data_IF_909646987953
#
_entry.id   IF_909646987953
#
_cell.length_a   1.000
_cell.length_b   1.000
_cell.length_c   1.000
_cell.angle_alpha   90.00
_cell.angle_beta   90.00
_cell.angle_gamma   90.00
#
_symmetry.space_group_name_H-M   'P 1'
#
loop_
_entity.id
_entity.type
_entity.pdbx_description
1 polymer ?
#
# COMPACT_ATOMS: atom_id res chain seq x y z
N UNK A 1 31.36 11.87 19.62
CA UNK A 1 31.02 13.19 19.56
C UNK A 1 29.50 13.84 19.98
N UNK A 2 28.63 13.43 19.25
CA UNK A 2 27.39 14.07 19.40
C UNK A 2 26.61 13.48 20.73
N UNK A 3 27.18 12.26 21.26
CA UNK A 3 26.92 11.84 22.84
C UNK A 3 26.31 12.82 23.92
N UNK A 4 27.32 13.58 23.80
CA UNK A 4 27.16 14.39 24.76
C UNK A 4 25.52 15.30 24.97
N UNK A 5 25.27 15.53 23.64
CA UNK A 5 24.11 16.30 23.08
C UNK A 5 22.87 15.34 23.82
N UNK A 6 22.93 13.97 22.84
CA UNK A 6 21.70 12.93 23.28
C UNK A 6 21.68 12.69 24.81
N UNK A 7 22.88 12.72 25.49
CA UNK A 7 22.50 12.45 27.09
C UNK A 7 22.53 13.84 27.81
N UNK A 8 22.14 14.94 27.15
CA UNK A 8 21.84 15.95 27.60
C UNK A 8 22.87 16.43 29.03
N UNK A 9 24.46 16.16 28.81
CA UNK A 9 25.50 16.43 29.49
C UNK A 9 25.21 17.98 29.67
N UNK A 10 24.87 18.67 30.53
CA UNK A 10 24.86 19.99 30.62
C UNK A 10 25.73 20.72 31.35
N UNK A 11 26.81 21.04 31.18
CA UNK A 11 27.54 22.03 32.70
C UNK A 11 27.48 23.53 32.60
N UNK A 12 27.17 23.80 33.73
CA UNK A 12 27.20 24.72 34.13
C UNK A 12 28.17 26.05 34.00
N UNK A 13 27.83 27.17 32.91
CA UNK A 13 29.32 28.28 33.18
C UNK A 13 29.41 29.23 33.86
N UNK A 14 30.40 29.86 34.47
CA UNK A 14 30.63 30.70 34.98
C UNK A 14 29.71 32.15 34.85
N UNK A 15 29.02 32.29 33.80
CA UNK A 15 28.13 33.74 33.47
C UNK A 15 26.69 32.87 33.51
N UNK A 16 25.88 31.86 34.48
CA UNK A 16 25.34 30.99 34.40
C UNK A 16 24.54 30.59 33.02
N UNK A 17 24.88 30.49 31.69
CA UNK A 17 24.77 29.99 30.68
C UNK A 17 25.23 28.60 30.91
N UNK A 18 24.19 27.57 30.11
CA UNK A 18 24.58 26.22 30.03
C UNK A 18 25.63 26.32 28.97
N UNK A 19 26.23 25.20 28.83
CA UNK A 19 27.13 24.75 27.88
C UNK A 19 27.70 23.69 27.95
N UNK A 20 27.72 22.51 26.38
CA UNK A 20 27.83 21.56 26.45
C UNK A 20 29.55 21.29 25.79
N UNK A 21 30.02 20.10 25.71
CA UNK A 21 31.37 19.93 25.46
C UNK A 21 31.08 18.84 24.42
N UNK A 22 31.26 19.18 23.01
CA UNK A 22 31.71 18.60 21.68
C UNK A 22 33.22 18.40 21.23
N UNK A 23 33.85 17.02 21.42
CA UNK A 23 34.88 16.84 21.71
C UNK A 23 36.10 17.88 22.25
N UNK A 24 36.87 19.11 21.66
CA UNK A 24 37.37 19.29 22.51
C UNK A 24 37.08 20.84 22.69
N UNK A 25 35.76 21.14 22.19
CA UNK A 25 35.26 22.67 22.03
C UNK A 25 34.39 22.65 22.95
N UNK A 26 33.91 23.64 23.76
CA UNK A 26 32.52 24.51 24.86
C UNK A 26 32.05 25.32 23.80
N UNK A 27 30.97 25.07 23.87
CA UNK A 27 29.76 25.48 23.32
C UNK A 27 28.49 25.88 24.46
N UNK A 28 28.36 27.06 23.98
CA UNK A 28 26.83 27.64 24.73
C UNK A 28 25.96 27.06 24.16
N UNK A 29 25.00 26.36 25.16
CA UNK A 29 23.59 25.85 24.67
C UNK A 29 22.32 26.65 24.95
N UNK A 30 22.08 26.62 24.15
CA UNK A 30 20.02 27.62 23.85
C UNK A 30 19.25 26.37 24.00
N UNK A 31 18.35 26.99 25.13
CA UNK A 31 17.26 26.34 25.45
C UNK A 31 16.02 25.88 24.79
N UNK A 32 15.99 26.79 23.18
CA UNK A 32 15.04 26.57 22.42
C UNK A 32 16.06 25.60 20.98
N UNK A 33 17.40 24.98 20.80
CA UNK A 33 17.92 24.26 20.06
C UNK A 33 17.23 22.91 20.20
N UNK A 34 16.95 22.13 19.05
CA UNK A 34 16.33 20.90 18.92
C UNK A 34 17.41 20.21 17.61
N UNK A 35 17.82 19.03 17.74
CA UNK A 35 18.50 18.13 17.32
C UNK A 35 17.32 17.30 16.70
N UNK A 36 17.06 16.91 14.89
CA UNK A 36 16.57 16.17 14.45
C UNK A 36 17.46 15.59 13.79
N UNK A 37 17.32 14.20 13.37
CA UNK A 37 17.78 13.07 13.06
C UNK A 37 16.92 12.21 11.90
N UNK A 38 17.46 12.14 10.55
CA UNK A 38 16.70 11.84 9.56
C UNK A 38 17.92 10.55 8.72
N UNK A 39 16.96 9.73 8.57
CA UNK A 39 18.01 8.36 7.81
C UNK A 39 16.63 8.02 6.25
N UNK A 40 17.47 7.69 5.39
CA UNK A 40 16.43 7.40 4.06
C UNK A 40 16.30 5.80 4.28
N UNK A 41 17.08 5.07 5.41
CA UNK A 41 17.22 4.07 5.60
C UNK A 41 15.66 3.25 5.66
N UNK A 42 15.06 2.50 5.04
CA UNK A 42 13.66 1.66 5.73
C UNK A 42 13.48 1.38 6.85
N UNK A 43 14.39 0.65 7.23
CA UNK A 43 14.81 -0.62 8.50
C UNK A 43 16.28 -0.93 8.92
N UNK A 44 16.86 0.75 9.73
CA UNK A 44 17.94 0.49 10.17
C UNK A 44 18.02 -0.28 11.27
N UNK A 45 18.99 -0.73 12.03
CA UNK A 45 18.90 -1.35 13.49
C UNK A 45 19.64 -0.32 13.95
N UNK A 46 18.80 -0.16 15.56
CA UNK A 46 19.12 0.94 16.41
C UNK A 46 19.43 0.22 17.45
N UNK A 47 20.62 0.12 18.31
CA UNK A 47 21.40 -0.53 19.22
C UNK A 47 20.41 -0.12 20.96
N UNK A 48 20.08 -0.67 21.92
CA UNK A 48 19.20 -0.35 23.02
C UNK A 48 20.10 0.88 23.28
N UNK A 49 21.09 1.01 23.24
CA UNK A 49 22.00 2.42 23.79
C UNK A 49 21.04 3.74 22.73
N UNK A 50 21.15 3.47 21.52
CA UNK A 50 20.67 4.58 21.00
C UNK A 50 19.02 4.81 21.26
N UNK A 51 18.32 4.15 21.38
CA UNK A 51 16.65 3.95 21.57
C UNK A 51 16.66 4.70 23.42
N UNK A 52 17.81 3.93 24.16
CA UNK A 52 17.38 4.58 25.19
C UNK A 52 17.95 6.47 25.03
N UNK A 53 18.58 6.81 24.28
CA UNK A 53 19.19 7.94 24.34
C UNK A 53 18.50 9.40 23.26
N UNK A 54 17.52 8.14 22.44
CA UNK A 54 16.54 9.30 21.82
C UNK A 54 15.15 8.54 21.05
N UNK A 55 14.38 9.23 21.05
CA UNK A 55 12.90 8.84 20.45
C UNK A 55 13.25 8.68 18.90
N UNK A 56 13.16 7.67 18.34
CA UNK A 56 13.03 7.16 17.37
C UNK A 56 11.38 7.01 16.55
N UNK A 57 11.26 8.02 16.04
CA UNK A 57 9.88 7.91 15.19
C UNK A 57 9.72 7.45 13.70
N UNK A 58 8.94 6.41 13.53
CA UNK A 58 9.14 5.75 12.48
C UNK A 58 7.88 6.28 11.11
N UNK A 59 8.49 7.06 10.14
CA UNK A 59 8.23 7.74 9.26
C UNK A 59 7.88 6.85 8.13
N UNK A 60 7.86 5.83 8.15
CA UNK A 60 8.01 4.57 7.14
C UNK A 60 5.84 4.68 6.33
N UNK A 61 5.86 4.63 5.06
CA UNK A 61 4.27 5.30 4.70
C UNK A 61 3.81 3.42 4.57
N UNK A 62 2.89 3.58 5.32
CA UNK A 62 2.06 2.18 5.38
C UNK A 62 0.97 2.06 4.51
N UNK A 63 0.20 0.94 4.24
CA UNK A 63 -0.39 1.05 2.80
C UNK A 63 -2.00 1.72 3.38
N UNK A 64 -2.35 1.54 5.03
CA UNK A 64 -3.30 1.98 5.28
C UNK A 64 -3.47 4.18 4.96
N UNK A 65 -2.34 4.15 6.30
CA UNK A 65 -1.61 5.90 6.07
C UNK A 65 -1.84 6.41 4.30
N UNK A 66 -1.52 5.71 3.80
CA UNK A 66 -1.33 6.29 2.06
C UNK A 66 -2.46 6.31 1.94
N UNK A 67 -3.53 5.16 1.67
CA UNK A 67 -4.92 5.04 1.26
C UNK A 67 -5.43 6.38 1.85
N UNK A 68 -5.27 6.74 3.25
CA UNK A 68 -6.03 7.71 3.75
C UNK A 68 -5.77 9.01 3.57
N UNK A 69 -4.03 9.15 2.47
CA UNK A 69 -3.85 10.43 1.96
C UNK A 69 -4.41 10.22 1.00
N UNK A 70 -3.93 9.37 -0.27
CA UNK A 70 -4.75 9.58 -1.18
C UNK A 70 -6.47 9.50 -1.37
N UNK A 71 -7.27 9.36 -0.58
CA UNK A 71 -8.13 9.48 -0.07
C UNK A 71 -8.65 10.86 -0.04
N UNK A 72 -7.97 11.63 0.80
CA UNK A 72 -7.33 13.27 0.99
C UNK A 72 -7.19 13.92 -0.76
N UNK A 73 -7.05 13.23 -1.33
CA UNK A 73 -6.18 13.79 -2.70
C UNK A 73 -7.39 13.80 -3.63
N UNK A 74 -7.98 12.24 -3.66
CA UNK A 74 -9.13 12.41 -4.43
C UNK A 74 -10.23 13.17 -4.10
N UNK A 75 -10.68 13.13 -3.38
CA UNK A 75 -12.07 13.57 -2.69
C UNK A 75 -12.10 15.33 -2.83
N UNK A 76 -10.54 16.24 -2.49
CA UNK A 76 -10.15 17.39 -2.68
C UNK A 76 -10.31 17.62 -4.39
N UNK A 77 -10.05 17.03 -4.89
CA UNK A 77 -10.16 17.11 -6.64
C UNK A 77 -11.64 16.76 -7.15
N UNK A 78 -12.56 15.97 -6.71
CA UNK A 78 -13.74 15.23 -7.19
C UNK A 78 -15.10 16.70 -6.26
N UNK A 79 -14.79 16.44 -5.19
CA UNK A 79 -15.58 17.14 -4.56
C UNK A 79 -14.72 17.91 -3.75
N UNK A 80 -14.15 19.41 -3.74
CA UNK A 80 -13.44 20.35 -2.80
C UNK A 80 -14.25 21.13 -1.95
N UNK A 81 -15.92 21.11 -2.57
CA UNK A 81 -16.82 21.57 -1.36
C UNK A 81 -16.73 20.78 0.19
N UNK A 82 -17.05 19.25 -0.48
CA UNK A 82 -16.53 18.76 0.86
C UNK A 82 -15.37 18.78 1.15
N UNK A 83 -14.29 18.82 0.80
CA UNK A 83 -13.06 18.82 1.60
C UNK A 83 -13.16 20.38 2.54
N UNK A 84 -13.33 21.67 2.13
CA UNK A 84 -13.84 22.38 2.34
C UNK A 84 -14.77 22.77 3.36
N UNK A 85 -15.34 22.03 3.43
CA UNK A 85 -16.82 21.96 4.10
C UNK A 85 -15.87 21.35 5.90
N UNK A 86 -15.09 20.57 5.48
CA UNK A 86 -14.65 19.38 6.51
C UNK A 86 -13.25 19.89 7.04
N UNK A 87 -12.37 21.17 6.32
CA UNK A 87 -11.21 21.53 6.90
C UNK A 87 -11.77 22.66 7.83
N UNK A 88 -13.12 23.40 7.63
CA UNK A 88 -13.62 24.30 8.07
C UNK A 88 -14.28 24.32 9.44
N UNK A 89 -15.44 22.75 9.54
CA UNK A 89 -15.70 22.15 10.72
C UNK A 89 -14.44 21.42 11.57
N UNK A 90 -13.33 20.86 10.97
CA UNK A 90 -12.45 20.34 12.06
C UNK A 90 -11.89 21.36 13.05
N UNK A 91 -11.57 22.83 12.17
CA UNK A 91 -11.15 24.29 12.99
C UNK A 91 -12.11 24.48 13.88
N UNK A 92 -13.29 24.80 13.57
CA UNK A 92 -14.74 25.07 13.79
C UNK A 92 -14.57 23.96 15.85
N UNK A 93 -14.24 23.07 15.67
CA UNK A 93 -13.82 21.73 16.58
C UNK A 93 -13.29 21.87 17.65
N UNK A 94 -12.09 22.20 16.41
CA UNK A 94 -10.66 22.32 17.66
C UNK A 94 -10.79 23.89 18.36
N UNK A 95 -11.54 24.75 17.78
CA UNK A 95 -11.85 25.94 18.77
C UNK A 95 -12.88 26.36 19.56
N UNK A 96 -13.91 25.10 19.34
CA UNK A 96 -15.19 24.58 20.29
C UNK A 96 -14.70 23.97 21.71
N UNK A 97 -13.43 23.13 21.54
CA UNK A 97 -13.16 22.18 22.30
C UNK A 97 -12.44 23.24 23.07
N UNK A 98 -11.34 23.78 22.44
CA UNK A 98 -10.43 24.63 23.74
C UNK A 98 -10.83 25.71 24.16
N UNK A 99 -12.52 26.42 23.97
CA UNK A 99 -13.45 27.11 24.38
C UNK A 99 -13.66 26.64 25.87
N UNK A 100 -14.42 25.34 25.34
CA UNK A 100 -15.12 24.22 26.28
C UNK A 100 -14.15 24.32 27.79
N UNK A 101 -12.53 23.81 27.29
CA UNK A 101 -11.85 23.48 28.60
C UNK A 101 -11.16 24.80 29.35
N UNK A 102 -11.48 25.69 29.05
CA UNK A 102 -10.80 27.32 29.42
C UNK A 102 -11.87 27.51 30.11
N UNK A 103 -13.38 27.34 29.74
CA UNK A 103 -14.73 27.45 30.26
C UNK A 103 -14.95 27.01 31.90
N UNK A 104 -14.17 25.46 31.74
CA UNK A 104 -14.37 24.22 32.74
C UNK A 104 -13.30 24.67 33.65
N UNK A 105 -11.88 25.04 32.69
CA UNK A 105 -10.82 25.89 33.95
C UNK A 105 -10.89 26.76 34.46
N UNK A 106 -11.94 27.51 33.70
CA UNK A 106 -12.13 28.90 34.74
C UNK A 106 -13.37 28.47 35.89
N UNK A 107 -14.38 27.80 35.53
CA UNK A 107 -15.04 26.95 36.61
C UNK A 107 -14.73 26.48 37.72
N UNK A 108 -13.35 25.77 37.73
CA UNK A 108 -12.77 25.56 38.92
C UNK A 108 -11.54 26.39 39.28
N UNK A 109 -11.31 27.25 38.58
CA UNK A 109 -10.60 28.17 39.09
C UNK A 109 -11.63 28.67 40.26
N UNK A 110 -12.31 29.46 40.09
CA UNK A 110 -13.63 30.67 40.47
C UNK A 110 -14.03 29.34 41.43
N UNK A 111 -14.25 28.19 41.91
CA UNK A 111 -14.95 27.70 42.66
C UNK A 111 -13.73 27.12 43.62
N UNK A 112 -12.47 27.07 42.94
CA UNK A 112 -10.62 26.69 44.38
C UNK A 112 -10.50 28.28 44.74
N UNK A 113 -10.77 29.47 44.42
CA UNK A 113 -10.26 30.67 44.39
C UNK A 113 -11.50 30.97 45.83
N UNK A 114 -12.48 31.10 45.32
CA UNK A 114 -13.47 31.11 46.28
C UNK A 114 -13.34 31.16 48.01
N UNK A 115 -13.18 32.01 49.08
CA UNK A 115 -13.21 32.06 50.09
C UNK A 115 -13.98 32.79 50.83
N UNK A 116 -14.63 31.57 52.11
CA UNK A 116 -15.91 32.11 52.80
C UNK A 116 -17.07 31.42 52.12
N UNK A 117 -18.52 31.49 52.62
CA UNK A 117 -19.50 31.35 52.15
C UNK A 117 -20.11 31.41 50.97
N UNK A 118 -19.51 30.30 49.72
CA UNK A 118 -19.73 30.53 48.41
C UNK A 118 -21.49 30.78 48.00
N UNK A 119 -22.13 30.39 48.84
CA UNK A 119 -23.43 31.01 49.15
C UNK A 119 -24.17 32.54 48.95
N UNK A 120 -23.03 32.96 49.70
CA UNK A 120 -23.45 34.45 49.62
C UNK A 120 -23.01 35.40 48.25
N UNK A 121 -21.81 34.95 47.64
CA UNK A 121 -21.37 35.41 46.97
C UNK A 121 -21.77 35.74 45.29
N UNK A 122 -23.06 36.51 45.22
CA UNK A 122 -23.94 36.99 43.79
C UNK A 122 -23.08 37.02 42.96
N UNK A 123 -21.84 37.55 42.96
CA UNK A 123 -20.88 37.99 41.74
C UNK A 123 -20.21 36.42 41.00
N UNK A 124 -20.26 35.74 41.96
CA UNK A 124 -19.50 34.27 41.81
C UNK A 124 -20.61 33.23 41.63
N UNK A 125 -21.77 33.48 41.68
CA UNK A 125 -22.95 32.66 41.41
C UNK A 125 -23.45 33.23 39.97
N UNK A 126 -23.56 34.47 39.27
CA UNK A 126 -24.01 34.78 38.54
C UNK A 126 -22.39 34.27 37.27
N UNK A 127 -21.24 34.33 37.46
CA UNK A 127 -20.13 34.14 36.52
C UNK A 127 -20.15 32.23 36.64
N UNK A 128 -20.56 31.42 37.63
CA UNK A 128 -20.67 30.36 37.56
C UNK A 128 -21.91 29.85 36.81
N UNK A 129 -23.37 30.75 36.57
CA UNK A 129 -24.05 30.34 35.94
C UNK A 129 -24.07 30.68 34.44
N UNK A 130 -23.18 31.74 34.40
CA UNK A 130 -22.82 32.51 32.42
C UNK A 130 -21.99 31.67 32.37
N UNK A 131 -20.95 30.78 32.86
CA UNK A 131 -20.13 30.17 32.07
C UNK A 131 -20.19 28.66 31.82
N UNK A 132 -21.39 28.17 33.17
CA UNK A 132 -22.03 26.66 32.67
C UNK A 132 -22.88 27.18 31.66
N UNK A 133 -23.50 27.95 31.07
CA UNK A 133 -24.58 28.03 30.14
C UNK A 133 -23.96 27.84 29.17
N UNK A 134 -23.13 28.75 29.16
CA UNK A 134 -21.67 28.69 27.52
C UNK A 134 -21.07 27.70 27.60
N UNK A 135 -20.74 26.88 28.37
CA UNK A 135 -20.36 25.56 28.35
C UNK A 135 -21.38 23.96 28.05
N UNK A 136 -22.67 24.72 28.47
CA UNK A 136 -23.45 23.70 27.96
C UNK A 136 -23.91 24.09 26.33
N UNK A 137 -23.80 25.36 25.85
CA UNK A 137 -24.20 25.87 23.99
C UNK A 137 -22.63 24.90 23.68
N UNK A 138 -21.66 25.44 24.11
CA UNK A 138 -20.67 24.68 23.29
C UNK A 138 -20.67 23.00 23.16
N UNK A 139 -21.17 22.24 24.40
CA UNK A 139 -21.19 20.97 24.40
C UNK A 139 -22.28 20.60 23.38
N UNK A 140 -23.36 21.35 23.13
CA UNK A 140 -24.33 20.87 22.44
C UNK A 140 -23.97 20.90 20.94
N UNK A 141 -23.03 22.30 20.77
CA UNK A 141 -22.59 22.82 19.17
C UNK A 141 -21.70 21.60 18.60
N UNK A 142 -20.41 20.68 19.48
CA UNK A 142 -19.48 19.84 19.29
C UNK A 142 -20.16 18.56 19.44
N UNK A 143 -21.84 18.28 19.97
CA UNK A 143 -22.10 17.08 19.72
C UNK A 143 -23.18 17.21 18.20
N UNK A 144 -23.95 18.14 17.62
CA UNK A 144 -23.88 18.66 16.72
C UNK A 144 -22.99 18.31 15.39
N UNK A 145 -21.89 19.18 15.49
CA UNK A 145 -20.82 19.21 14.49
C UNK A 145 -20.15 17.42 14.37
N UNK A 146 -20.30 16.87 15.09
CA UNK A 146 -20.20 15.32 15.38
C UNK A 146 -20.86 14.31 14.38
N UNK A 147 -22.12 14.71 14.80
CA UNK A 147 -22.92 14.15 13.60
C UNK A 147 -22.54 14.80 12.17
N UNK A 148 -22.23 15.82 11.42
CA UNK A 148 -22.08 16.36 10.45
C UNK A 148 -20.82 15.90 9.99
N UNK A 149 -20.21 15.80 11.15
CA UNK A 149 -18.31 15.06 10.73
C UNK A 149 -18.51 13.83 10.28
N UNK A 150 -19.84 13.02 10.83
CA UNK A 150 -20.03 11.51 10.20
C UNK A 150 -20.84 11.43 8.90
N UNK A 151 -21.70 12.56 8.96
CA UNK A 151 -22.16 12.14 7.44
C UNK A 151 -21.16 12.65 6.29
N UNK A 152 -20.18 13.85 6.68
CA UNK A 152 -19.05 13.71 5.37
C UNK A 152 -18.54 12.96 5.26
N UNK A 153 -18.08 12.12 6.74
CA UNK A 153 -17.10 11.07 6.69
C UNK A 153 -17.81 9.43 5.59
N UNK A 154 -19.14 9.73 5.43
CA UNK A 154 -19.68 8.47 5.23
C UNK A 154 -20.05 9.05 3.42
N UNK A 155 -19.69 10.21 3.16
CA UNK A 155 -19.86 10.65 1.82
C UNK A 155 -18.48 10.52 1.31
N UNK A 156 -17.37 10.66 2.04
CA UNK A 156 -15.62 10.83 1.62
C UNK A 156 -15.34 9.00 1.38
N UNK A 157 -15.65 8.22 2.21
CA UNK A 157 -15.70 7.01 2.22
C UNK A 157 -16.00 5.99 0.57
N UNK A 158 -17.25 6.58 0.34
CA UNK A 158 -17.48 6.60 -1.21
C UNK A 158 -16.57 6.88 -2.03
N UNK A 159 -15.62 7.34 -2.31
CA UNK A 159 -14.19 7.69 -2.82
C UNK A 159 -12.89 6.45 -2.45
N UNK A 160 -13.48 5.85 -1.58
CA UNK A 160 -12.14 5.08 -1.23
C UNK A 160 -11.46 4.16 -2.04
N UNK A 161 -12.15 3.14 -3.26
CA UNK A 161 -11.98 2.39 -4.17
C UNK A 161 -10.35 3.01 -4.65
N UNK A 162 -10.64 4.26 -5.53
CA UNK A 162 -9.42 4.75 -5.52
C UNK A 162 -8.25 4.93 -5.14
N UNK A 163 -8.37 5.22 -3.88
CA UNK A 163 -7.34 5.68 -2.87
C UNK A 163 -6.45 3.83 -2.80
N UNK A 164 -7.80 3.28 -2.85
CA UNK A 164 -7.10 1.69 -1.94
C UNK A 164 -6.20 1.61 -3.03
N UNK A 165 -6.85 1.73 -4.42
CA UNK A 165 -5.99 1.24 -5.57
C UNK A 165 -4.81 1.79 -6.03
N UNK A 166 -4.96 3.07 -6.14
CA UNK A 166 -3.68 3.86 -5.53
C UNK A 166 -3.04 3.55 -4.93
N UNK A 167 -2.73 3.46 -3.36
CA UNK A 167 -1.91 2.44 -2.37
C UNK A 167 -1.31 1.41 -3.38
N UNK A 168 -2.20 0.76 -3.70
CA UNK A 168 -1.89 -0.77 -3.77
C UNK A 168 -0.81 -1.01 -4.91
N UNK A 169 -1.08 0.06 -5.79
CA UNK A 169 -0.10 0.38 -7.32
C UNK A 169 1.53 1.03 -6.71
N UNK A 170 0.93 2.10 -5.53
CA UNK A 170 2.64 2.59 -5.29
C UNK A 170 3.10 1.73 -4.44
N UNK A 171 2.57 0.53 -3.51
CA UNK A 171 3.27 -0.49 -3.49
C UNK A 171 3.81 -1.54 -3.70
N UNK A 172 3.07 -2.01 -5.07
CA UNK A 172 3.97 -2.47 -6.14
C UNK A 172 4.91 -1.91 -6.66
N UNK A 173 5.28 -0.41 -7.26
CA UNK A 173 6.19 0.09 -7.90
C UNK A 173 6.81 0.31 -7.00
N UNK A 174 7.20 0.58 -5.56
CA UNK A 174 8.00 1.07 -4.66
C UNK A 174 8.87 -0.62 -4.03
N UNK A 175 8.11 -1.57 -4.34
CA UNK A 175 8.82 -2.79 -4.06
C UNK A 175 10.30 -2.98 -5.36
N UNK A 176 10.26 -2.32 -6.38
CA UNK A 176 10.77 -2.74 -7.25
C UNK A 176 12.10 -2.31 -7.05
N UNK A 177 12.13 -1.68 -5.96
CA UNK A 177 13.59 -1.15 -5.74
C UNK A 177 14.53 -2.32 -5.01
N UNK A 178 13.80 -3.61 -4.69
CA UNK A 178 14.33 -4.43 -4.03
C UNK A 178 15.06 -5.49 -5.13
N UNK A 179 14.57 -5.54 -6.67
CA UNK A 179 15.64 -5.88 -7.71
C UNK A 179 16.69 -5.31 -7.89
N UNK A 180 16.71 -3.81 -8.03
CA UNK A 180 18.03 -3.10 -8.30
C UNK A 180 17.73 -1.63 -7.81
N UNK A 181 18.37 -1.23 -7.33
CA UNK A 181 18.71 0.47 -6.82
C UNK A 181 18.02 1.74 -7.89
N UNK A 182 18.24 1.13 -9.56
CA UNK A 182 17.53 1.61 -10.46
C UNK A 182 15.98 1.86 -10.49
N UNK A 183 15.14 1.07 -9.71
CA UNK A 183 13.87 0.90 -9.86
C UNK A 183 13.46 1.55 -8.42
N UNK A 184 14.49 3.13 -7.81
CA UNK A 184 13.64 3.69 -6.94
C UNK A 184 12.46 4.62 -7.27
N UNK A 185 11.25 4.65 -6.96
CA UNK A 185 10.32 5.56 -7.32
C UNK A 185 10.11 6.42 -5.87
N UNK A 186 9.26 7.40 -5.91
CA UNK A 186 9.24 9.00 -4.88
C UNK A 186 7.85 8.56 -4.89
N UNK A 187 7.30 8.52 -3.13
CA UNK A 187 5.71 8.83 -3.40
C UNK A 187 5.49 10.45 -4.00
N UNK A 188 6.38 11.21 -4.22
CA UNK A 188 6.14 12.31 -4.90
C UNK A 188 5.85 12.49 -6.61
N UNK A 189 6.91 11.71 -7.05
CA UNK A 189 6.37 11.16 -8.45
C UNK A 189 5.28 10.66 -8.54
N UNK A 190 4.71 9.27 -7.93
CA UNK A 190 3.74 8.61 -7.74
C UNK A 190 2.15 9.59 -7.84
N UNK A 191 2.56 10.57 -6.37
CA UNK A 191 1.44 11.66 -6.66
C UNK A 191 1.47 12.52 -8.07
N UNK A 192 2.72 12.84 -8.76
CA UNK A 192 2.03 13.52 -9.90
C UNK A 192 1.62 13.06 -11.10
N UNK A 193 1.69 11.34 -10.93
CA UNK A 193 1.08 10.82 -12.32
C UNK A 193 -0.38 10.48 -11.75
N UNK A 194 -0.61 10.21 -9.92
CA UNK A 194 -1.97 10.15 -9.79
C UNK A 194 -2.78 11.34 -9.61
N UNK A 195 -2.42 12.62 -9.34
CA UNK A 195 -3.12 13.71 -9.87
C UNK A 195 -3.22 14.06 -11.29
N UNK A 196 -2.46 13.92 -12.13
CA UNK A 196 -2.72 14.31 -13.85
C UNK A 196 -3.46 12.95 -14.12
N UNK A 197 -3.41 11.83 -13.25
CA UNK A 197 -4.66 10.93 -13.74
C UNK A 197 -6.16 11.38 -13.38
N UNK A 198 -6.35 12.05 -12.31
CA UNK A 198 -7.99 12.46 -11.72
C UNK A 198 -8.20 13.51 -12.64
N UNK A 199 -7.30 14.13 -13.28
CA UNK A 199 -7.69 15.49 -14.15
C UNK A 199 -7.94 15.05 -15.58
N UNK A 200 -7.48 14.27 -16.32
CA UNK A 200 -7.56 13.70 -17.84
C UNK A 200 -7.90 12.29 -17.86
N UNK A 201 -8.69 11.53 -16.69
CA UNK A 201 -9.60 10.35 -16.49
C UNK A 201 -10.83 10.39 -17.25
N UNK A 202 -11.82 9.78 -18.15
CA UNK A 202 -12.83 10.25 -18.65
C UNK A 202 -13.91 10.41 -17.28
N UNK A 203 -14.64 11.47 -17.55
CA UNK A 203 -15.91 12.28 -16.30
C UNK A 203 -16.66 10.99 -16.63
N UNK A 204 -18.08 10.71 -16.01
CA UNK A 204 -19.02 10.09 -15.41
C UNK A 204 -20.24 10.61 -15.15
N UNK A 205 -21.41 10.58 -15.54
CA UNK A 205 -22.81 11.07 -14.74
C UNK A 205 -22.93 10.32 -13.49
N UNK A 206 -22.48 9.37 -13.07
CA UNK A 206 -22.31 8.36 -11.95
C UNK A 206 -21.55 8.08 -11.46
N UNK A 207 -21.30 8.26 -9.68
CA UNK A 207 -20.33 8.74 -9.16
C UNK A 207 -19.52 6.87 -9.22
N UNK A 208 -20.29 5.63 -8.98
CA UNK A 208 -19.51 4.28 -9.62
C UNK A 208 -19.18 4.44 -11.04
N UNK A 209 -19.48 4.76 -11.99
CA UNK A 209 -18.75 4.83 -13.19
C UNK A 209 -17.78 6.01 -13.27
N UNK A 210 -17.64 7.10 -12.79
CA UNK A 210 -16.50 8.20 -12.55
C UNK A 210 -15.28 7.33 -11.95
N UNK A 211 -15.98 6.88 -10.63
CA UNK A 211 -14.82 5.84 -10.02
C UNK A 211 -14.17 4.58 -10.98
N UNK A 212 -14.87 3.90 -11.87
CA UNK A 212 -14.64 3.07 -12.39
C UNK A 212 -13.17 3.83 -13.49
N UNK A 213 -13.78 4.69 -13.91
CA UNK A 213 -12.87 5.69 -15.19
C UNK A 213 -11.68 6.02 -14.51
N UNK A 214 -11.35 6.49 -13.00
CA UNK A 214 -10.26 6.70 -12.59
C UNK A 214 -9.12 5.69 -12.40
N UNK A 215 -10.43 4.40 -11.75
CA UNK A 215 -9.12 3.69 -11.62
C UNK A 215 -8.84 2.73 -12.82
N UNK A 216 -9.75 2.27 -13.73
CA UNK A 216 -9.07 2.22 -15.23
C UNK A 216 -7.73 2.83 -15.98
N UNK A 217 -8.11 4.44 -15.48
CA UNK A 217 -6.94 5.22 -16.05
C UNK A 217 -5.81 5.09 -15.04
N UNK A 218 -5.95 5.06 -13.91
CA UNK A 218 -5.00 4.87 -13.37
C UNK A 218 -3.88 4.26 -13.09
N UNK A 219 -4.67 3.17 -12.86
CA UNK A 219 -3.86 1.58 -13.13
C UNK A 219 -3.35 1.60 -14.27
N UNK A 220 -3.73 1.93 -15.50
CA UNK A 220 -2.81 1.74 -16.75
C UNK A 220 -1.86 3.45 -16.90
N UNK A 221 -2.09 4.36 -16.12
CA UNK A 221 -1.23 5.70 -16.23
C UNK A 221 0.05 5.17 -15.40
N UNK A 222 0.13 4.39 -14.18
CA UNK A 222 1.25 3.70 -13.35
C UNK A 222 1.93 2.60 -13.85
N UNK A 223 1.25 1.81 -14.98
CA UNK A 223 1.76 1.00 -15.49
C UNK A 223 2.24 1.24 -16.71
N UNK A 224 1.84 2.15 -17.59
CA UNK A 224 2.70 2.84 -18.42
C UNK A 224 4.12 4.31 -17.82
N UNK A 225 3.76 4.79 -17.23
CA UNK A 225 4.90 5.49 -15.69
C UNK A 225 5.70 4.51 -15.62
N UNK A 226 5.56 3.23 -15.30
CA UNK A 226 6.66 2.39 -14.51
C UNK A 226 7.35 1.39 -15.40
N UNK A 227 6.48 1.36 -16.89
CA UNK A 227 7.46 0.18 -17.78
C UNK A 227 8.42 1.40 -18.39
N UNK A 228 7.72 2.26 -18.67
CA UNK A 228 9.27 3.46 -19.01
C UNK A 228 10.52 3.85 -18.18
N UNK A 229 10.62 3.14 -17.12
CA UNK A 229 11.96 2.89 -16.10
C UNK A 229 12.74 1.82 -16.12
N UNK A 230 11.65 0.67 -16.50
CA UNK A 230 11.95 -1.03 -16.47
C UNK A 230 12.93 -1.37 -17.41
N UNK A 231 13.65 -2.48 -17.77
CA UNK A 231 14.18 -3.35 -18.44
C UNK A 231 13.53 -4.14 -18.71
N UNK A 232 13.67 -4.46 -20.25
CA UNK A 232 12.06 -5.33 -20.83
C UNK A 232 12.06 -6.73 -20.36
N UNK A 233 13.06 -7.59 -19.61
CA UNK A 233 13.12 -8.54 -19.15
C UNK A 233 12.30 -8.33 -17.90
N UNK A 234 11.67 -7.26 -16.87
CA UNK A 234 10.96 -7.24 -16.08
C UNK A 234 10.11 -6.95 -16.02
N UNK A 235 9.38 -6.04 -17.10
CA UNK A 235 8.01 -5.73 -17.47
C UNK A 235 7.14 -6.96 -17.22
N UNK A 236 7.00 -7.84 -17.93
CA UNK A 236 5.80 -9.24 -17.67
C UNK A 236 6.19 -9.35 -15.93
N UNK A 237 6.96 -9.53 -15.84
CA UNK A 237 7.23 -9.67 -13.95
C UNK A 237 6.87 -8.59 -13.23
N UNK A 238 6.58 -7.13 -13.03
CA UNK A 238 5.87 -6.34 -12.73
C UNK A 238 4.67 -6.45 -13.20
N UNK A 239 4.51 -6.61 -14.31
CA UNK A 239 2.64 -6.71 -14.46
C UNK A 239 1.67 -8.28 -13.91
N UNK A 240 2.77 -9.24 -13.54
CA UNK A 240 2.44 -10.27 -12.95
C UNK A 240 2.08 -9.97 -11.42
N UNK A 241 3.34 -9.40 -11.22
CA UNK A 241 2.78 -8.71 -9.60
C UNK A 241 1.96 -8.06 -8.79
N UNK A 242 1.91 -6.46 -10.40
CA UNK A 242 0.49 -5.97 -10.49
C UNK A 242 -0.48 -6.77 -10.11
N UNK A 243 -0.91 -7.62 -11.08
CA UNK A 243 -1.88 -8.33 -11.18
C UNK A 243 -2.72 -9.08 -10.02
N UNK A 244 -1.10 -9.73 -9.39
CA UNK A 244 -1.31 -10.72 -7.99
C UNK A 244 -2.23 -9.55 -7.02
N UNK A 245 -1.01 -8.46 -7.19
CA UNK A 245 -1.42 -7.52 -5.54
C UNK A 245 -2.50 -6.60 -6.17
N UNK A 246 -3.48 -6.60 -7.22
CA UNK A 246 -4.57 -5.92 -7.40
C UNK A 246 -6.03 -7.29 -7.13
N UNK A 247 -5.68 -8.04 -7.22
CA UNK A 247 -6.19 -9.22 -7.24
C UNK A 247 -6.34 -9.54 -5.26
N UNK A 248 -5.20 -9.45 -4.97
CA UNK A 248 -5.27 -9.89 -3.19
C UNK A 248 -6.27 -8.54 -2.88
N UNK A 249 -6.00 -7.33 -3.25
CA UNK A 249 -6.85 -6.47 -2.68
C UNK A 249 -8.39 -6.24 -2.69
N UNK A 250 -8.95 -7.09 -4.13
CA UNK A 250 -10.20 -7.12 -3.94
C UNK A 250 -10.77 -8.05 -3.35
N UNK A 251 -9.76 -9.63 -3.75
CA UNK A 251 -9.98 -11.08 -3.16
C UNK A 251 -8.80 -11.13 -2.21
N UNK A 252 -8.92 -12.46 -1.10
CA UNK A 252 -7.69 -12.51 -0.74
C UNK A 252 -7.15 -13.90 -1.48
N UNK A 253 -6.41 -13.67 -2.05
CA UNK A 253 -5.39 -14.75 -2.75
C UNK A 253 -4.73 -15.78 -2.19
N UNK A 254 -4.96 -17.23 -2.43
CA UNK A 254 -4.44 -18.14 -1.55
C UNK A 254 -3.49 -18.17 -1.74
N UNK A 255 -2.29 -17.66 0.12
CA UNK A 255 -1.07 -17.53 -0.04
C UNK A 255 -0.48 -18.91 -0.36
N UNK A 256 -0.47 -19.70 0.26
CA UNK A 256 -0.18 -21.41 0.02
C UNK A 256 0.24 -21.48 -1.71
N UNK A 257 -0.79 -21.18 -2.16
CA UNK A 257 -0.61 -21.17 -4.11
C UNK A 257 0.38 -20.46 -4.45
N UNK A 258 0.28 -18.96 -3.72
CA UNK A 258 1.33 -18.41 -4.40
C UNK A 258 2.89 -18.56 -3.85
N UNK A 259 2.85 -19.24 -3.01
CA UNK A 259 4.07 -19.45 -2.53
C UNK A 259 4.73 -20.99 -3.35
N UNK A 260 3.79 -21.85 -3.54
CA UNK A 260 3.76 -22.85 -4.37
C UNK A 260 4.48 -22.51 -5.84
N UNK A 261 3.40 -21.65 -6.31
CA UNK A 261 3.89 -20.99 -7.80
C UNK A 261 4.94 -20.14 -7.89
N UNK A 262 5.26 -19.56 -6.75
CA UNK A 262 7.04 -18.86 -7.07
C UNK A 262 7.98 -20.18 -6.53
N UNK A 263 8.20 -20.46 -5.87
CA UNK A 263 9.12 -22.23 -5.14
C UNK A 263 9.19 -23.30 -5.94
N UNK A 264 7.96 -23.01 -6.00
CA UNK A 264 7.68 -25.40 -6.20
C UNK A 264 7.71 -25.84 -4.80
N UNK A 265 7.93 -27.45 -5.35
CA UNK A 265 8.26 -27.71 -4.24
C UNK A 265 9.59 -28.45 -3.83
N UNK A 266 9.89 -27.47 -2.34
CA UNK A 266 11.31 -27.81 -2.02
C UNK A 266 11.86 -28.90 -1.31
N UNK A 267 10.82 -30.11 -1.07
CA UNK A 267 11.23 -30.86 -0.40
C UNK A 267 12.40 -31.87 -0.83
N UNK A 268 13.07 -31.85 0.36
CA UNK A 268 14.23 -32.68 -0.21
C UNK A 268 13.83 -34.07 -0.36
N UNK A 269 12.77 -34.67 0.75
CA UNK A 269 12.03 -36.35 0.54
C UNK A 269 12.05 -36.77 -0.76
N UNK A 270 11.80 -37.39 -1.36
CA UNK A 270 10.78 -37.80 -2.63
C UNK A 270 9.48 -37.99 -2.44
N UNK A 271 8.53 -38.14 -3.13
CA UNK A 271 6.89 -38.00 -2.68
C UNK A 271 6.98 -39.60 -2.52
N UNK A 272 5.54 -39.70 -1.52
CA UNK A 272 5.49 -40.87 -1.62
C UNK A 272 4.77 -41.96 -2.34
N UNK A 273 4.18 -41.25 -3.00
CA UNK A 273 3.15 -42.03 -4.40
C UNK A 273 4.35 -41.76 -5.48
N UNK A 274 4.67 -42.88 -5.85
CA UNK A 274 5.59 -43.34 -7.33
C UNK A 274 4.58 -42.60 -8.69
N UNK A 275 6.05 -41.80 -9.17
CA UNK A 275 5.50 -41.04 -10.47
C UNK A 275 4.95 -42.36 -11.41
N UNK A 276 3.49 -41.84 -12.07
CA UNK A 276 3.14 -43.18 -12.95
C UNK A 276 3.67 -43.33 -13.80
N UNK A 277 4.27 -42.57 -15.01
CA UNK A 277 4.24 -41.78 -16.25
C UNK A 277 6.06 -41.72 -16.52
N UNK A 278 6.74 -42.44 -17.36
CA UNK A 278 7.86 -41.95 -17.51
C UNK A 278 8.06 -40.11 -18.23
N UNK A 279 7.22 -39.78 -19.31
CA UNK A 279 7.33 -38.58 -20.21
C UNK A 279 6.91 -36.93 -18.93
N UNK A 280 6.60 -37.87 -17.62
CA UNK A 280 6.63 -36.72 -16.97
C UNK A 280 7.48 -36.30 -16.11
N UNK A 281 7.89 -35.26 -15.90
CA UNK A 281 9.18 -34.59 -15.02
C UNK A 281 9.07 -35.11 -13.32
N UNK A 282 10.75 -35.54 -13.21
CA UNK A 282 10.62 -36.01 -11.88
C UNK A 282 9.90 -34.72 -11.16
N UNK A 283 10.46 -33.29 -11.24
CA UNK A 283 10.45 -32.08 -10.48
C UNK A 283 8.91 -31.88 -10.83
N UNK A 284 8.18 -31.95 -11.74
CA UNK A 284 6.75 -31.51 -11.89
C UNK A 284 5.52 -32.49 -11.13
N UNK A 285 6.67 -33.95 -11.47
CA UNK A 285 5.24 -34.95 -10.21
C UNK A 285 5.76 -34.57 -8.94
N UNK A 286 6.65 -33.80 -7.94
CA UNK A 286 7.05 -33.57 -6.67
C UNK A 286 6.20 -32.47 -6.74
N UNK A 287 6.22 -31.05 -7.69
CA UNK A 287 5.37 -29.97 -7.74
C UNK A 287 3.90 -29.94 -8.03
N UNK A 288 3.82 -31.19 -8.52
CA UNK A 288 2.34 -31.98 -8.45
C UNK A 288 1.66 -32.45 -7.17
N UNK A 289 2.63 -33.67 -6.28
CA UNK A 289 2.08 -33.50 -5.05
C UNK A 289 2.25 -32.55 -3.45
N UNK A 290 3.19 -31.43 -3.48
CA UNK A 290 2.95 -30.46 -3.41
C UNK A 290 1.72 -29.77 -3.16
N UNK A 291 0.95 -29.49 -4.91
CA UNK A 291 0.00 -28.75 -4.94
C UNK A 291 -1.61 -29.81 -4.52
N UNK A 292 -1.42 -31.22 -4.42
CA UNK A 292 -2.43 -31.79 -4.10
C UNK A 292 -2.54 -31.80 -2.26
N UNK A 293 -1.45 -31.46 -1.54
CA UNK A 293 -1.48 -31.51 -0.39
C UNK A 293 -1.84 -30.18 -0.15
N UNK A 294 -1.77 -29.31 -1.17
CA UNK A 294 -2.58 -27.55 -1.11
C UNK A 294 -4.15 -28.15 -0.99
N UNK A 295 -4.62 -28.84 -1.90
CA UNK A 295 -5.58 -28.85 -2.60
C UNK A 295 -6.70 -30.00 -1.10
N UNK A 296 -5.86 -30.44 -0.75
CA UNK A 296 -6.37 -31.61 0.68
C UNK A 296 -6.60 -30.56 1.87
N UNK A 297 -6.19 -29.40 1.96
CA UNK A 297 -6.20 -28.85 3.18
C UNK A 297 -7.34 -27.68 3.11
N UNK A 298 -8.14 -27.75 1.19
CA UNK A 298 -9.14 -26.88 1.32
C UNK A 298 -10.23 -27.82 1.73
N UNK A 299 -11.52 -27.03 1.44
CA UNK A 299 -12.44 -27.82 1.81
C UNK A 299 -14.15 -26.32 1.57
N UNK A 300 -14.64 -27.29 0.50
CA UNK A 300 -15.58 -25.94 0.11
C UNK A 300 -16.86 -26.06 1.22
N UNK A 301 -17.49 -25.08 0.85
CA UNK A 301 -18.93 -24.94 2.34
C UNK A 301 -19.73 -26.10 2.05
N UNK A 302 -19.55 -27.11 1.46
CA UNK A 302 -20.11 -27.82 1.39
C UNK A 302 -19.69 -29.53 2.38
N UNK A 303 -18.38 -29.19 1.98
CA UNK A 303 -17.21 -30.06 2.99
C UNK A 303 -16.28 -30.78 1.73
N UNK A 304 -16.11 -30.96 0.66
CA UNK A 304 -15.72 -31.27 -0.24
C UNK A 304 -14.53 -30.97 -0.32
N UNK A 305 -13.99 -31.85 -0.46
CA UNK A 305 -11.98 -31.60 -0.90
C UNK A 305 -12.20 -31.15 -2.31
N UNK A 306 -11.04 -29.68 -2.47
CA UNK A 306 -10.75 -29.14 -3.33
C UNK A 306 -10.23 -29.77 -4.66
N UNK A 307 -10.98 -29.83 -5.57
CA UNK A 307 -10.34 -30.24 -7.13
C UNK A 307 -9.05 -30.90 -7.30
N UNK A 308 -7.91 -30.20 -6.96
CA UNK A 308 -6.71 -30.19 -7.16
C UNK A 308 -6.20 -31.46 -6.04
N UNK A 309 -6.79 -31.75 -5.20
CA UNK A 309 -6.63 -33.10 -3.94
C UNK A 309 -6.60 -34.20 -5.07
N UNK A 310 -7.27 -34.68 -5.74
CA UNK A 310 -7.38 -35.76 -6.62
C UNK A 310 -6.86 -35.82 -8.21
N UNK A 311 -5.88 -34.48 -8.58
CA UNK A 311 -5.47 -34.27 -9.44
C UNK A 311 -4.05 -35.75 -9.92
N UNK A 312 -3.80 -36.29 -8.85
CA UNK A 312 -2.79 -37.43 -9.39
C UNK A 312 -3.90 -38.78 -9.57
N UNK A 313 -4.44 -39.02 -9.13
CA UNK A 313 -5.90 -39.87 -9.22
C UNK A 313 -6.36 -39.97 -10.70
N UNK A 314 -6.34 -38.41 -10.87
CA UNK A 314 -7.12 -38.25 -12.63
C UNK A 314 -6.07 -38.64 -13.91
N UNK A 315 -5.22 -38.25 -13.37
CA UNK A 315 -3.33 -38.28 -14.08
C UNK A 315 -2.89 -39.50 -14.25
N UNK A 316 -3.38 -40.36 -13.52
CA UNK A 316 -3.12 -42.12 -13.19
C UNK A 316 -4.13 -42.91 -14.04
N UNK A 317 -5.31 -42.34 -14.12
CA UNK A 317 -7.07 -42.80 -14.46
C UNK A 317 -6.79 -42.71 -15.92
N UNK A 318 -6.35 -41.23 -16.31
CA UNK A 318 -6.48 -41.05 -17.86
C UNK A 318 -5.23 -40.51 -18.41
N UNK A 319 -4.58 -41.22 -18.76
CA UNK A 319 -2.59 -40.85 -19.22
C UNK A 319 -2.99 -40.61 -20.37
N UNK A 320 -3.96 -41.08 -21.79
CA UNK A 320 -4.03 -40.45 -22.95
C UNK A 320 -4.12 -39.27 -23.17
N UNK A 321 -5.28 -38.25 -22.55
CA UNK A 321 -5.58 -36.85 -22.45
C UNK A 321 -4.61 -36.31 -21.64
N UNK A 322 -3.83 -36.62 -20.61
CA UNK A 322 -3.02 -36.10 -20.04
C UNK A 322 -1.63 -35.88 -20.50
N UNK A 323 -1.12 -36.77 -21.79
CA UNK A 323 -0.02 -36.89 -22.29
C UNK A 323 0.01 -36.04 -23.82
N UNK A 324 -1.37 -36.35 -24.35
CA UNK A 324 -1.71 -35.80 -25.46
C UNK A 324 -1.69 -33.70 -25.16
N UNK A 325 -2.13 -33.32 -24.09
CA UNK A 325 -1.67 -32.47 -23.06
C UNK A 325 -0.25 -31.68 -23.00
N UNK A 326 0.35 -32.57 -22.23
CA UNK A 326 1.86 -32.30 -22.33
C UNK A 326 2.70 -32.38 -23.06
N UNK A 327 1.82 -32.79 -24.49
CA UNK A 327 2.77 -33.11 -25.53
C UNK A 327 2.35 -31.86 -26.74
N UNK A 328 1.36 -30.85 -26.15
CA UNK A 328 1.38 -29.44 -27.13
C UNK A 328 2.27 -28.76 -27.54
N UNK A 329 2.24 -27.95 -28.33
CA UNK A 329 3.31 -26.93 -28.34
C UNK A 329 2.78 -26.18 -27.55
N UNK A 330 1.43 -25.28 -27.42
CA UNK A 330 0.58 -24.18 -26.72
C UNK A 330 -0.17 -24.89 -25.40
N UNK A 331 -0.09 -25.58 -24.75
CA UNK A 331 -0.98 -26.35 -23.47
C UNK A 331 -2.00 -25.61 -22.48
N UNK A 332 -1.19 -23.71 -22.65
CA UNK A 332 -2.05 -23.20 -22.03
C UNK A 332 -2.60 -22.37 -22.53
N UNK A 333 -3.15 -22.41 -24.27
CA UNK A 333 -4.05 -22.12 -24.89
C UNK A 333 -5.49 -23.45 -24.96
N UNK A 334 -5.59 -24.53 -24.51
CA UNK A 334 -5.87 -25.50 -24.50
C UNK A 334 -6.53 -25.61 -22.94
N UNK A 335 -7.99 -26.34 -22.92
CA UNK A 335 -8.42 -26.76 -21.26
C UNK A 335 -7.47 -28.35 -21.15
N UNK A 336 -7.40 -27.78 -19.64
CA UNK A 336 -6.81 -29.21 -18.84
C UNK A 336 -8.04 -29.97 -18.71
N UNK A 337 -7.24 -30.94 -19.12
CA UNK A 337 -8.30 -32.50 -19.04
C UNK A 337 -9.13 -32.90 -17.87
N UNK A 338 -9.98 -34.00 -17.53
CA UNK A 338 -10.69 -34.18 -16.63
C UNK A 338 -11.83 -33.22 -15.83
N UNK A 339 -11.99 -31.87 -16.98
CA UNK A 339 -12.87 -30.81 -16.79
C UNK A 339 -12.22 -30.10 -15.54
N UNK A 340 -10.71 -30.18 -15.30
CA UNK A 340 -10.17 -28.96 -14.49
C UNK A 340 -10.22 -27.52 -15.67
N UNK A 341 -10.67 -27.78 -16.50
CA UNK A 341 -10.65 -26.28 -17.21
C UNK A 341 -11.93 -25.40 -16.84
N UNK A 342 -12.68 -25.57 -16.18
CA UNK A 342 -13.40 -25.04 -15.68
C UNK A 342 -14.25 -25.28 -14.03
N UNK A 343 -13.45 -26.01 -13.48
CA UNK A 343 -13.35 -26.02 -12.03
C UNK A 343 -12.39 -25.34 -11.18
N UNK A 344 -10.93 -25.04 -11.69
CA UNK A 344 -10.10 -24.77 -11.45
C UNK A 344 -10.21 -22.60 -12.13
N UNK A 345 -9.63 -22.17 -11.01
CA UNK A 345 -9.68 -20.33 -11.19
C UNK A 345 -8.29 -20.21 -12.05
N UNK A 346 -8.26 -19.31 -12.70
CA UNK A 346 -7.01 -18.97 -13.62
C UNK A 346 -5.72 -18.98 -13.32
N UNK A 347 -5.65 -18.74 -11.75
CA UNK A 347 -4.51 -18.62 -11.25
C UNK A 347 -3.97 -20.74 -10.85
N UNK A 348 -5.10 -21.21 -10.52
CA UNK A 348 -4.77 -22.55 -10.45
C UNK A 348 -4.63 -23.52 -11.21
N UNK A 349 -5.07 -22.90 -12.56
CA UNK A 349 -4.89 -23.78 -13.79
C UNK A 349 -3.36 -23.37 -13.93
N UNK A 350 -2.51 -22.24 -14.11
CA UNK A 350 -1.31 -21.56 -14.23
C UNK A 350 -0.54 -22.74 -12.81
N UNK A 351 -1.17 -22.83 -11.60
CA UNK A 351 0.03 -23.88 -11.06
C UNK A 351 -0.04 -25.24 -11.51
N UNK A 352 -1.36 -25.41 -11.99
CA UNK A 352 -0.77 -26.78 -12.82
C UNK A 352 -0.34 -26.86 -14.15
N UNK A 353 -0.37 -25.91 -14.76
CA UNK A 353 0.86 -25.77 -16.30
C UNK A 353 2.14 -25.92 -15.63
N UNK A 354 2.68 -24.87 -14.36
CA UNK A 354 3.69 -25.59 -13.60
C UNK A 354 4.59 -26.65 -13.62
N UNK A 355 3.60 -27.71 -13.13
CA UNK A 355 3.53 -28.35 -12.92
C UNK A 355 4.03 -30.02 -14.27
N UNK A 356 3.58 -29.45 -15.01
CA UNK A 356 3.61 -30.21 -16.53
C UNK A 356 4.53 -29.27 -17.02
N UNK A 357 4.72 -28.16 -17.48
CA UNK A 357 5.61 -27.38 -18.68
C UNK A 357 6.04 -26.03 -18.17
N UNK A 358 6.61 -26.49 -17.18
CA UNK A 358 7.79 -25.01 -16.84
C UNK A 358 8.04 -24.54 -17.69
N UNK A 359 8.32 -24.85 -19.13
CA UNK A 359 8.94 -23.78 -20.21
C UNK A 359 8.04 -22.93 -20.72
N UNK A 360 6.88 -23.80 -20.71
CA UNK A 360 5.21 -22.75 -20.60
C UNK A 360 5.01 -21.54 -19.96
N UNK A 361 5.35 -21.54 -18.32
CA UNK A 361 4.90 -20.63 -17.41
C UNK A 361 4.89 -19.47 -17.86
N UNK A 362 5.78 -18.79 -18.71
CA UNK A 362 6.38 -17.29 -18.85
C UNK A 362 5.40 -16.95 -19.71
N UNK A 363 4.54 -18.01 -20.82
CA UNK A 363 3.64 -17.84 -21.83
C UNK A 363 2.00 -17.28 -20.47
N UNK A 364 1.82 -19.02 -19.75
CA UNK A 364 0.75 -18.54 -19.02
C UNK A 364 0.60 -17.79 -18.14
N UNK A 365 1.70 -17.40 -17.25
CA UNK A 365 1.85 -15.65 -16.86
C UNK A 365 0.77 -14.62 -18.03
N UNK A 366 1.57 -14.67 -18.78
CA UNK A 366 1.24 -13.77 -20.17
C UNK A 366 -0.52 -13.56 -20.10
N UNK A 367 -1.26 -15.14 -20.79
CA UNK A 367 -2.00 -15.49 -20.85
C UNK A 367 -3.15 -15.16 -19.20
N UNK A 368 -2.56 -15.42 -18.10
CA UNK A 368 -3.09 -15.17 -16.89
C UNK A 368 -3.41 -13.51 -16.49
N UNK A 369 -2.24 -12.60 -16.88
CA UNK A 369 -2.63 -11.14 -16.87
C UNK A 369 -3.56 -10.48 -17.66
N UNK A 370 -3.53 -11.47 -19.52
CA UNK A 370 -4.59 -10.72 -20.37
C UNK A 370 -5.73 -10.84 -19.61
N UNK A 371 -6.27 -12.28 -18.89
CA UNK A 371 -7.02 -12.87 -18.48
C UNK A 371 -8.04 -11.81 -17.23
N UNK A 372 -7.17 -11.35 -16.26
CA UNK A 372 -7.27 -10.93 -15.29
C UNK A 372 -7.60 -8.93 -15.33
N UNK A 373 -6.72 -8.57 -15.84
CA UNK A 373 -6.24 -7.35 -16.48
C UNK A 373 -7.15 -7.16 -17.46
N UNK A 374 -6.45 -7.02 -19.11
CA UNK A 374 -6.15 -7.02 -20.10
C UNK A 374 -4.80 -7.37 -21.03
N UNK A 375 -5.10 -7.02 -22.42
CA UNK A 375 -3.65 -7.32 -23.04
C UNK A 375 -2.76 -6.05 -23.27
N UNK A 376 -3.20 -5.31 -22.86
CA UNK A 376 -2.53 -3.83 -22.49
C UNK A 376 -1.22 -3.80 -21.51
N UNK A 377 -1.56 -4.49 -20.89
CA UNK A 377 -0.82 -4.74 -19.27
C UNK A 377 0.61 -6.26 -20.36
N UNK A 378 0.65 -6.68 -20.87
CA UNK A 378 1.53 -7.39 -21.64
C UNK A 378 2.27 -6.84 -22.98
N UNK A 379 1.86 -5.66 -22.97
CA UNK A 379 2.00 -5.28 -24.44
C UNK A 379 2.86 -3.61 -23.81
N UNK A 380 4.44 -3.65 -23.51
CA UNK A 380 4.61 -2.34 -22.96
C UNK A 380 4.51 -0.85 -23.77
N UNK A 381 4.43 -0.10 -23.25
CA UNK A 381 3.76 1.41 -24.26
C UNK A 381 5.62 1.84 -24.58
N UNK A 382 4.73 2.17 -26.39
CA UNK A 382 6.04 2.65 -27.04
C UNK A 382 6.91 4.08 -26.50
N UNK A 383 7.74 3.84 -26.75
CA UNK A 383 8.62 5.69 -26.20
C UNK A 383 7.94 6.60 -26.87
N UNK A 384 7.32 6.99 -25.84
CA UNK A 384 7.17 8.77 -26.54
C UNK A 384 7.50 9.92 -25.79
N UNK A 385 8.97 10.54 -26.64
CA UNK A 385 9.84 11.67 -25.81
C UNK A 385 8.84 13.12 -25.76
N UNK A 386 7.74 13.33 -26.51
CA UNK A 386 6.76 14.01 -26.18
C UNK A 386 6.08 14.04 -25.28
N UNK A 387 5.67 13.27 -24.60
CA UNK A 387 4.66 12.77 -23.46
C UNK A 387 5.80 12.76 -22.23
N UNK A 388 6.95 12.05 -22.72
CA UNK A 388 7.92 12.41 -21.32
C UNK A 388 7.93 13.55 -20.88
N UNK A 389 8.35 14.75 -22.10
CA UNK A 389 8.67 16.29 -21.51
C UNK A 389 7.56 16.90 -21.21
N UNK A 390 6.17 17.07 -21.59
CA UNK A 390 4.90 17.33 -20.81
C UNK A 390 4.82 16.79 -19.97
N UNK A 391 4.95 15.72 -19.21
CA UNK A 391 5.22 15.27 -17.80
C UNK A 391 6.22 15.36 -17.03
N UNK A 392 7.15 16.19 -17.44
CA UNK A 392 8.36 16.78 -16.73
C UNK A 392 8.39 18.21 -16.28
N UNK A 393 9.28 18.43 -15.35
CA UNK A 393 9.17 19.62 -14.66
C UNK A 393 10.38 20.35 -14.12
N UNK A 394 10.87 22.05 -14.53
CA UNK A 394 12.15 22.15 -14.74
C UNK A 394 12.68 21.25 -13.09
N UNK A 395 11.89 20.82 -12.48
CA UNK A 395 12.71 20.30 -10.78
C UNK A 395 13.43 19.51 -11.05
N UNK A 396 12.48 18.09 -12.19
CA UNK A 396 12.37 17.24 -12.55
C UNK A 396 13.66 16.42 -13.76
N UNK A 397 14.95 16.22 -13.11
CA UNK A 397 15.37 15.95 -14.19
C UNK A 397 15.29 14.42 -14.94
N UNK A 398 15.52 14.42 -16.56
CA UNK A 398 15.40 13.11 -17.02
C UNK A 398 16.34 12.41 -17.72
N UNK A 399 16.54 10.95 -16.88
CA UNK A 399 17.50 10.45 -16.91
C UNK A 399 17.72 9.33 -18.21
N UNK A 400 18.65 9.19 -19.60
CA UNK A 400 18.22 8.41 -19.92
C UNK A 400 19.29 7.18 -19.65
N UNK A 401 18.65 5.47 -19.91
CA UNK A 401 19.41 4.84 -19.13
C UNK A 401 19.84 3.95 -20.74
N UNK A 402 20.73 4.07 -21.12
CA UNK A 402 21.00 3.33 -22.36
C UNK A 402 21.74 2.10 -22.48
N UNK A 403 21.16 1.16 -23.55
CA UNK A 403 22.03 0.29 -23.61
C UNK A 403 23.23 1.00 -23.89
N UNK A 404 24.32 -0.60 -24.55
CA UNK A 404 25.51 -0.23 -25.12
C UNK A 404 25.12 0.08 -26.93
N UNK A 405 26.02 1.11 -27.16
CA UNK A 405 25.30 1.53 -28.80
C UNK A 405 23.92 1.62 -29.43
N UNK A 406 23.37 2.21 -27.98
CA UNK A 406 21.99 3.69 -28.24
C UNK A 406 22.55 4.71 -27.41
N UNK A 407 22.51 5.41 -28.61
CA UNK A 407 22.29 7.26 -28.47
C UNK A 407 21.04 7.96 -28.92
N UNK A 408 20.52 8.43 -27.80
CA UNK A 408 19.08 9.06 -27.76
C UNK A 408 19.58 10.42 -28.32
N UNK A 409 20.52 10.74 -28.56
CA UNK A 409 20.33 12.02 -29.21
C UNK A 409 20.24 11.88 -30.48
N UNK A 410 20.16 10.66 -31.69
CA UNK A 410 19.38 10.50 -32.89
C UNK A 410 18.04 9.92 -33.16
#
# INVERSE_FOLDING_TARGET
VIDPVLEKNFLPSANGKLIIKLGDKEVEWDNNFRLYMTSKLSNPHYGPEISGKTMIINYGVTQQGLTEQLLNVTVRHERPDLETARETLVKEMSENKAQLKQLEDTLLRELSSATGNILDNQELIATLEGAKAAAVEIAEKLEASKVTAAEIEETRVRYSPVAKRGAILFFVMASLSAITNMYEYSLASFLTVFNLTLHTSKRDPTLEGRLRNIIDALTFDVYSYTCLGLFERHKLMFSFQMTIKILEGDTPLDAQLLDFFLKGNLSLEKARRHKPYEWLPDQGWQDMMRLIAIGQTKLDAAGKVHPLARLADDVEADEGSWRAYYELEAPEEEHLPCGYGDSLTEFEKLCVLRCLRMDRVTVGITRFVISVMTERYVQPPVLDYANIFKQSTENTPIVFVLSPGADPAF
#
